data_IF_968223907000
#
_entry.id   IF_968223907000
#
_cell.length_a   1.000
_cell.length_b   1.000
_cell.length_c   1.000
_cell.angle_alpha   90.00
_cell.angle_beta   90.00
_cell.angle_gamma   90.00
#
_symmetry.space_group_name_H-M   'P 1'
#
loop_
_entity.id
_entity.type
_entity.pdbx_description
1 polymer ?
#
# COMPACT_ATOMS: atom_id res chain seq x y z
N UNK A 1 -22.06 23.16 -1.08
CA UNK A 1 -21.17 24.34 -0.33
C UNK A 1 -19.67 24.06 -0.31
N UNK A 2 -19.12 25.28 -0.81
CA UNK A 2 -17.68 25.58 -1.22
C UNK A 2 -17.07 25.44 1.02
N UNK A 3 -16.75 24.30 1.32
CA UNK A 3 -15.89 24.43 2.65
C UNK A 3 -14.86 25.06 2.47
N UNK A 4 -14.47 26.49 3.01
CA UNK A 4 -13.73 26.69 2.69
C UNK A 4 -12.66 26.58 4.14
N UNK A 5 -11.45 26.10 4.21
CA UNK A 5 -10.45 25.86 4.92
C UNK A 5 -10.00 26.96 6.12
N UNK A 6 -10.10 26.98 7.48
CA UNK A 6 -9.12 27.65 8.24
C UNK A 6 -7.78 27.95 7.84
N UNK A 7 -7.94 28.50 8.35
CA UNK A 7 -5.94 28.78 7.78
C UNK A 7 -4.72 28.44 8.32
N UNK A 8 -5.19 27.25 9.52
CA UNK A 8 -4.46 26.32 9.68
C UNK A 8 -4.60 25.06 8.80
N UNK A 9 -5.74 25.08 8.41
CA UNK A 9 -6.60 23.93 7.53
C UNK A 9 -5.19 23.79 6.00
N UNK A 10 -5.21 25.24 5.81
CA UNK A 10 -4.48 25.44 4.54
C UNK A 10 -3.00 25.51 4.41
N UNK A 11 -2.78 25.73 5.40
CA UNK A 11 -1.17 25.47 5.59
C UNK A 11 -0.56 23.85 6.07
N UNK A 12 -1.75 23.58 6.59
CA UNK A 12 -1.78 21.46 6.64
C UNK A 12 -1.79 20.88 5.12
N UNK A 13 -2.36 21.33 4.44
CA UNK A 13 -3.44 20.99 3.41
C UNK A 13 -2.25 21.03 2.33
N UNK A 14 -1.28 22.74 1.84
CA UNK A 14 -0.48 22.91 1.37
C UNK A 14 0.83 22.23 1.39
N UNK A 15 1.26 21.32 2.86
CA UNK A 15 2.13 20.53 3.31
C UNK A 15 2.26 19.55 2.70
N UNK A 16 0.63 18.80 2.96
CA UNK A 16 0.39 17.42 2.66
C UNK A 16 0.60 17.09 0.74
N UNK A 17 -0.16 18.34 0.45
CA UNK A 17 0.14 18.24 -1.41
C UNK A 17 1.76 18.21 -1.43
N UNK A 18 2.64 18.96 -1.10
CA UNK A 18 3.73 19.04 -0.97
C UNK A 18 4.82 17.64 -1.18
N UNK A 19 4.23 17.03 0.18
CA UNK A 19 4.69 15.91 0.23
C UNK A 19 4.24 14.36 -0.05
N UNK A 20 2.96 14.02 -0.76
CA UNK A 20 2.08 13.54 -1.71
C UNK A 20 2.71 14.12 -2.72
N UNK A 21 2.81 14.92 -3.16
CA UNK A 21 3.85 15.08 -4.56
C UNK A 21 5.32 14.49 -4.65
N UNK A 22 6.26 14.81 -3.70
CA UNK A 22 7.31 14.46 -3.53
C UNK A 22 7.35 12.76 -3.47
N UNK A 23 6.26 11.90 -2.61
CA UNK A 23 6.07 10.86 -2.73
C UNK A 23 6.16 10.24 -3.86
N UNK A 24 5.10 10.85 -5.16
CA UNK A 24 5.11 10.35 -6.11
C UNK A 24 3.35 10.28 -6.49
N UNK A 25 2.27 10.69 -5.97
CA UNK A 25 1.16 10.73 -6.29
C UNK A 25 0.89 11.73 -7.37
N UNK A 26 0.14 11.29 -8.57
CA UNK A 26 -0.17 11.92 -9.32
C UNK A 26 -1.15 12.90 -9.18
N UNK A 27 -2.05 12.56 -8.04
CA UNK A 27 -3.19 13.74 -7.77
C UNK A 27 -3.00 14.44 -6.44
N UNK A 28 -1.86 14.01 -5.79
CA UNK A 28 -1.60 14.73 -4.48
C UNK A 28 -2.65 16.05 -3.71
N UNK A 29 -3.52 16.62 -4.62
CA UNK A 29 -4.73 17.74 -3.98
C UNK A 29 -5.70 17.02 -3.50
N UNK A 30 -6.17 15.48 -4.12
CA UNK A 30 -7.44 14.75 -3.56
C UNK A 30 -7.13 14.23 -2.37
N UNK A 31 -5.92 13.30 -2.19
CA UNK A 31 -5.57 12.51 -0.75
C UNK A 31 -4.91 14.08 0.36
N UNK A 32 -4.68 14.96 -0.22
CA UNK A 32 -4.80 15.89 1.05
C UNK A 32 -5.95 16.80 1.70
N UNK A 33 -6.85 16.91 0.36
CA UNK A 33 -8.07 17.30 0.84
C UNK A 33 -8.50 16.43 2.15
N UNK A 34 -8.96 14.91 1.28
CA UNK A 34 -9.72 14.24 1.95
C UNK A 34 -9.28 13.89 3.50
N UNK A 35 -7.84 13.85 3.72
CA UNK A 35 -7.01 14.20 5.48
C UNK A 35 -7.37 14.94 6.19
N UNK A 36 -7.24 16.54 5.47
CA UNK A 36 -7.43 17.92 6.11
C UNK A 36 -9.21 17.64 6.48
N UNK A 37 -9.98 17.14 5.61
CA UNK A 37 -11.51 17.62 5.83
C UNK A 37 -12.18 16.22 6.37
N UNK A 38 -11.23 15.24 6.85
CA UNK A 38 -11.85 13.96 6.99
C UNK A 38 -11.42 13.30 8.47
N UNK A 39 -9.78 13.84 8.88
CA UNK A 39 -9.11 13.37 9.50
C UNK A 39 -8.80 11.61 9.36
N UNK A 40 -8.87 11.10 8.35
CA UNK A 40 -8.11 10.05 7.74
C UNK A 40 -6.92 10.07 7.13
N UNK A 41 -5.60 9.62 7.95
CA UNK A 41 -4.11 9.55 7.60
C UNK A 41 -3.84 8.97 5.83
N UNK A 42 -3.89 9.95 5.34
CA UNK A 42 -3.84 9.56 4.00
C UNK A 42 -2.84 9.66 3.37
N UNK A 43 -1.80 10.47 3.87
CA UNK A 43 -0.39 10.35 3.39
C UNK A 43 0.21 9.32 4.17
N UNK A 44 -0.26 8.41 4.91
CA UNK A 44 0.37 7.88 5.42
C UNK A 44 -0.08 6.02 4.40
N UNK A 45 -1.46 6.14 4.54
CA UNK A 45 -2.27 5.35 3.56
C UNK A 45 -1.47 5.32 2.22
N UNK A 46 -1.04 6.52 1.14
CA UNK A 46 -0.86 6.48 0.29
C UNK A 46 0.82 5.65 0.46
N UNK A 47 1.44 5.96 1.27
CA UNK A 47 2.99 5.43 1.56
C UNK A 47 3.10 3.98 1.24
N UNK A 48 2.12 3.52 1.98
CA UNK A 48 1.89 1.96 2.36
C UNK A 48 1.78 1.51 0.78
N UNK A 49 0.30 1.46 0.63
CA UNK A 49 0.00 1.76 -0.32
C UNK A 49 1.22 1.30 -1.81
N UNK A 50 1.94 2.51 -1.90
CA UNK A 50 3.08 2.37 -2.47
C UNK A 50 4.23 1.49 -2.03
N UNK A 51 4.58 1.59 -1.49
CA UNK A 51 5.67 0.18 -0.71
C UNK A 51 4.72 -1.10 -1.25
N UNK A 52 3.59 -1.76 -0.78
CA UNK A 52 3.18 -2.55 -1.16
C UNK A 52 2.83 -2.87 -2.80
N UNK A 53 2.74 -1.92 -3.45
CA UNK A 53 2.56 -1.77 -4.91
C UNK A 53 3.50 -2.18 -5.74
N UNK A 54 4.91 -1.14 -5.01
CA UNK A 54 5.84 -1.82 -5.46
C UNK A 54 6.60 -3.23 -5.48
N UNK A 55 6.60 -3.75 -4.20
CA UNK A 55 6.46 -5.12 -4.05
C UNK A 55 5.18 -6.17 -4.78
N UNK A 56 4.63 -6.02 -5.02
CA UNK A 56 3.71 -7.13 -5.77
C UNK A 56 4.23 -6.54 -7.38
N UNK A 57 4.75 -5.45 -7.56
CA UNK A 57 5.38 -5.36 -9.21
C UNK A 57 6.49 -6.15 -9.64
N UNK A 58 7.31 -5.97 -8.32
CA UNK A 58 9.30 -6.47 -8.56
C UNK A 58 9.29 -8.19 -8.49
N UNK A 59 8.81 -8.62 -9.50
CA UNK A 59 8.91 -10.00 -9.85
C UNK A 59 9.98 -10.66 -9.43
N UNK A 60 11.40 -10.17 -10.04
CA UNK A 60 13.04 -10.42 -9.70
C UNK A 60 13.19 -10.67 -8.27
N UNK A 61 12.76 -9.64 -7.64
CA UNK A 61 12.99 -9.16 -6.32
C UNK A 61 12.48 -10.58 -5.36
N UNK A 62 11.28 -10.53 -5.97
CA UNK A 62 10.37 -11.60 -4.97
C UNK A 62 10.95 -13.59 -5.57
N UNK A 63 11.21 -13.64 -6.48
CA UNK A 63 11.89 -14.41 -6.96
C UNK A 63 12.80 -14.76 -6.19
N UNK A 64 14.34 -13.73 -6.24
CA UNK A 64 15.32 -13.90 -5.45
C UNK A 64 14.98 -13.96 -4.03
N UNK A 65 13.49 -13.53 -3.34
CA UNK A 65 13.69 -13.81 -1.62
C UNK A 65 12.83 -15.26 -1.32
N UNK A 66 12.13 -15.63 -2.24
CA UNK A 66 11.71 -17.02 -2.49
C UNK A 66 12.54 -18.07 -2.61
N UNK A 67 13.89 -17.80 -2.97
CA UNK A 67 15.12 -18.76 -2.71
C UNK A 67 15.41 -19.09 -1.61
N UNK A 68 15.12 -18.11 -0.22
CA UNK A 68 15.41 -18.52 1.22
C UNK A 68 14.32 -19.82 1.24
N UNK A 69 13.07 -19.93 0.64
CA UNK A 69 12.76 -20.64 1.04
C UNK A 69 12.53 -22.28 0.43
N UNK A 70 12.60 -22.31 -0.84
CA UNK A 70 13.04 -23.19 -1.97
C UNK A 70 14.49 -23.02 -2.87
N UNK A 71 15.35 -23.25 -2.72
CA UNK A 71 16.42 -23.37 -3.11
C UNK A 71 16.68 -23.66 -4.77
N UNK A 72 15.74 -24.97 -5.22
CA UNK A 72 15.44 -24.63 -6.61
C UNK A 72 14.53 -23.65 -7.61
N UNK A 73 14.00 -22.59 -6.96
CA UNK A 73 12.74 -21.45 -7.54
C UNK A 73 13.20 -21.12 -8.89
N UNK A 74 14.88 -20.59 -8.67
CA UNK A 74 14.97 -20.25 -9.88
C UNK A 74 15.32 -21.44 -11.01
N UNK A 75 15.45 -22.03 -10.94
CA UNK A 75 15.44 -23.21 -11.77
C UNK A 75 14.48 -23.64 -12.84
N UNK A 76 13.37 -23.51 -11.82
CA UNK A 76 11.77 -23.97 -11.71
C UNK A 76 11.30 -22.51 -12.47
N UNK A 77 11.73 -21.71 -12.05
CA UNK A 77 11.12 -20.07 -12.97
C UNK A 77 11.74 -20.17 -14.53
N UNK A 78 13.08 -20.84 -14.42
CA UNK A 78 13.72 -20.85 -15.84
C UNK A 78 13.14 -21.64 -17.16
N UNK A 79 12.90 -22.80 -15.90
CA UNK A 79 11.99 -23.61 -17.11
C UNK A 79 10.76 -23.36 -17.10
N UNK A 80 9.80 -22.77 -16.69
CA UNK A 80 8.66 -22.50 -17.10
C UNK A 80 8.91 -21.32 -17.99
N UNK A 81 9.85 -20.52 -17.86
CA UNK A 81 9.70 -19.17 -18.54
C UNK A 81 10.50 -19.49 -19.60
N UNK A 82 11.16 -20.96 -20.19
CA UNK A 82 11.00 -21.42 -20.91
C UNK A 82 10.21 -22.00 -22.29
N UNK A 83 8.99 -21.86 -21.38
CA UNK A 83 7.90 -23.14 -22.03
C UNK A 83 7.25 -21.51 -22.29
N UNK A 84 6.75 -20.77 -21.69
CA UNK A 84 5.46 -19.89 -21.55
C UNK A 84 5.96 -18.93 -22.18
N UNK A 85 6.80 -18.19 -22.39
CA UNK A 85 7.54 -16.99 -22.61
C UNK A 85 7.59 -15.97 -20.96
N UNK A 86 8.38 -15.10 -21.22
CA UNK A 86 9.11 -14.26 -20.27
C UNK A 86 8.20 -13.33 -20.31
N UNK A 87 7.55 -12.75 -21.32
CA UNK A 87 6.29 -11.18 -20.89
C UNK A 87 4.98 -12.22 -19.96
N UNK A 88 4.46 -13.61 -20.46
CA UNK A 88 3.28 -14.05 -19.94
C UNK A 88 3.45 -14.45 -18.29
N UNK A 89 4.48 -15.06 -18.31
CA UNK A 89 5.15 -15.69 -16.78
C UNK A 89 5.39 -14.29 -15.98
N UNK A 90 5.73 -13.41 -16.46
CA UNK A 90 6.51 -12.18 -15.50
C UNK A 90 4.73 -11.20 -15.12
N UNK A 91 3.47 -11.24 -16.21
CA UNK A 91 2.59 -10.88 -16.37
C UNK A 91 1.35 -11.24 -15.69
N UNK A 92 1.78 -12.98 -15.38
CA UNK A 92 1.42 -13.49 -14.81
C UNK A 92 1.00 -13.40 -13.37
N UNK A 93 3.20 -13.61 -12.80
CA UNK A 93 3.42 -13.29 -11.35
C UNK A 93 3.36 -11.95 -10.98
N UNK A 94 2.99 -10.88 -12.02
CA UNK A 94 2.71 -9.43 -11.14
C UNK A 94 1.48 -9.68 -10.74
N UNK A 95 0.51 -9.62 -11.30
CA UNK A 95 -1.27 -10.21 -11.24
C UNK A 95 -1.43 -11.30 -9.92
N UNK A 96 -0.56 -12.42 -9.63
CA UNK A 96 -0.59 -13.01 -8.30
C UNK A 96 -0.12 -12.57 -7.54
N UNK A 97 0.52 -11.93 -7.58
CA UNK A 97 1.16 -10.68 -6.35
C UNK A 97 0.76 -9.59 -5.87
N UNK A 98 -0.18 -9.48 -6.75
CA UNK A 98 -1.09 -8.01 -6.62
C UNK A 98 -2.10 -8.74 -5.59
N UNK A 99 -2.40 -9.83 -5.93
CA UNK A 99 -3.55 -10.68 -5.08
C UNK A 99 -3.17 -11.43 -4.25
N UNK A 100 -2.29 -11.58 -4.03
CA UNK A 100 -1.47 -12.12 -2.25
C UNK A 100 -1.89 -11.02 -1.17
N UNK A 101 -1.02 -9.53 -1.89
CA UNK A 101 -1.08 -8.14 -1.13
C UNK A 101 -2.52 -7.60 -1.33
N UNK A 102 -3.48 -8.28 -2.04
CA UNK A 102 -4.90 -7.47 -1.82
C UNK A 102 -5.32 -8.02 -0.58
N UNK A 103 -5.03 -9.42 -0.20
CA UNK A 103 -5.44 -10.17 0.59
C UNK A 103 -4.70 -9.76 2.01
N UNK A 104 -3.46 -9.78 2.29
CA UNK A 104 -2.45 -9.23 3.13
C UNK A 104 -2.93 -7.53 3.56
N UNK A 105 -3.77 -6.91 2.74
CA UNK A 105 -4.15 -6.03 2.88
C UNK A 105 -5.76 -6.08 3.64
N UNK A 106 -6.47 -6.96 3.00
CA UNK A 106 -7.67 -7.10 3.97
C UNK A 106 -7.47 -7.31 5.58
N UNK A 107 -6.03 -8.43 5.55
CA UNK A 107 -5.85 -8.70 7.08
C UNK A 107 -5.89 -7.16 7.97
N UNK A 108 -4.70 -6.36 7.04
CA UNK A 108 -4.26 -5.37 7.86
C UNK A 108 -5.38 -4.14 7.78
N UNK A 109 -6.55 -4.43 7.25
CA UNK A 109 -7.62 -3.05 7.48
C UNK A 109 -8.52 -4.27 8.71
N UNK A 110 -8.88 -5.45 8.50
CA UNK A 110 -9.67 -5.67 9.59
C UNK A 110 -9.04 -6.44 10.83
N UNK A 111 -7.94 -6.54 10.94
CA UNK A 111 -7.07 -6.96 12.03
C UNK A 111 -7.02 -8.63 12.43
N UNK A 112 -7.51 -8.80 13.54
CA UNK A 112 -7.97 -10.50 14.01
C UNK A 112 -9.33 -10.37 13.17
N UNK A 113 -9.61 -11.41 12.15
CA UNK A 113 -10.75 -12.09 12.20
C UNK A 113 -11.28 -12.83 13.21
N UNK A 114 -10.66 -12.95 13.98
CA UNK A 114 -11.29 -14.07 15.10
C UNK A 114 -11.28 -13.54 16.14
N UNK A 115 -11.15 -12.23 16.45
CA UNK A 115 -11.14 -11.63 17.61
C UNK A 115 -11.92 -12.11 18.69
N UNK A 116 -13.49 -12.00 18.28
CA UNK A 116 -14.56 -12.38 19.13
C UNK A 116 -13.97 -13.62 20.11
N UNK A 117 -13.50 -15.12 19.38
CA UNK A 117 -13.19 -16.02 19.67
C UNK A 117 -12.01 -15.88 20.82
N UNK A 118 -10.85 -14.98 19.92
CA UNK A 118 -9.29 -14.99 20.37
C UNK A 118 -9.50 -13.86 21.74
N UNK A 119 -10.32 -13.19 21.45
CA UNK A 119 -10.06 -12.01 23.13
C UNK A 119 -9.40 -11.05 22.64
N UNK A 120 -8.57 -10.79 21.50
CA UNK A 120 -7.67 -9.77 21.16
C UNK A 120 -7.52 -9.31 19.78
N UNK A 121 -7.59 -8.66 19.32
CA UNK A 121 -7.19 -7.73 17.95
C UNK A 121 -6.29 -6.80 18.02
N UNK A 122 -5.35 -6.43 16.49
CA UNK A 122 -4.22 -5.49 15.93
C UNK A 122 -5.02 -4.30 15.28
N UNK A 123 -4.28 -3.79 14.93
CA UNK A 123 -4.36 -2.65 13.69
C UNK A 123 -3.31 -1.72 13.50
N UNK A 124 -3.35 -1.44 11.88
CA UNK A 124 -1.94 -0.57 11.75
C UNK A 124 -2.25 0.52 12.47
N UNK A 125 -1.22 1.21 12.81
CA UNK A 125 -1.33 2.47 13.45
C UNK A 125 -0.55 3.06 12.82
N UNK A 126 -0.51 5.05 12.62
CA UNK A 126 0.70 5.47 12.62
C UNK A 126 1.32 6.27 13.35
N UNK A 127 2.80 5.83 13.18
CA UNK A 127 3.29 6.56 14.14
C UNK A 127 4.68 8.03 13.46
N UNK A 128 4.94 8.66 14.19
CA UNK A 128 5.74 10.03 14.15
C UNK A 128 7.23 9.58 13.62
N UNK A 129 8.08 10.35 13.19
CA UNK A 129 9.65 10.21 12.58
C UNK A 129 10.34 9.60 14.37
N UNK A 130 9.63 9.24 15.06
CA UNK A 130 10.54 8.74 16.68
C UNK A 130 9.75 7.35 16.68
N UNK A 131 8.73 6.90 15.87
CA UNK A 131 7.89 5.65 16.21
C UNK A 131 7.01 6.07 17.36
N UNK A 132 6.71 6.98 17.69
CA UNK A 132 5.72 7.47 18.80
C UNK A 132 4.08 7.13 17.92
N UNK A 133 3.89 6.59 18.96
CA UNK A 133 2.29 6.60 17.61
C UNK A 133 1.28 7.64 18.09
N UNK A 134 0.78 8.23 16.60
CA UNK A 134 -0.10 8.89 16.50
C UNK A 134 -1.46 9.01 17.12
N UNK A 135 -1.97 7.77 17.42
CA UNK A 135 -2.90 7.42 17.50
C UNK A 135 -4.41 7.07 16.75
N UNK A 136 -3.56 7.63 15.09
CA UNK A 136 -4.30 7.58 14.10
C UNK A 136 -4.32 6.02 13.77
N UNK A 137 -5.51 5.42 13.42
CA UNK A 137 -5.16 4.23 12.89
C UNK A 137 -5.02 4.18 11.31
N UNK A 138 -4.69 3.19 10.41
CA UNK A 138 -4.11 3.43 8.77
C UNK A 138 -5.29 2.06 8.55
N UNK A 139 -6.40 2.68 7.78
CA UNK A 139 -7.45 1.62 7.75
C UNK A 139 -7.89 2.24 6.13
N UNK A 140 -8.87 1.27 5.52
CA UNK A 140 -9.34 1.28 4.48
C UNK A 140 -8.43 1.51 3.19
N UNK A 141 -6.93 0.34 2.85
CA UNK A 141 -6.58 0.22 2.36
C UNK A 141 -6.82 -0.50 0.87
N UNK A 142 -7.48 -0.91 1.42
CA UNK A 142 -8.32 -1.62 0.30
C UNK A 142 -9.04 -1.37 -0.67
N UNK A 143 -9.68 -0.06 -0.20
CA UNK A 143 -10.43 0.63 -1.19
C UNK A 143 -9.70 1.34 -2.31
N UNK A 144 -8.22 1.47 -2.50
CA UNK A 144 -7.20 2.15 -3.06
C UNK A 144 -6.73 1.19 -3.82
N UNK A 145 -6.53 0.20 -3.14
CA UNK A 145 -5.17 -0.53 -4.02
C UNK A 145 -5.67 -1.00 -5.51
N UNK A 146 -7.09 -0.84 -5.52
CA UNK A 146 -7.36 -1.79 -7.07
C UNK A 146 -7.04 -1.00 -8.42
N UNK A 147 -6.74 0.49 -7.77
CA UNK A 147 -6.71 1.36 -8.78
C UNK A 147 -5.28 2.50 -8.29
N UNK A 148 -4.94 1.82 -7.50
CA UNK A 148 -3.47 2.61 -7.29
C UNK A 148 -2.60 2.77 -8.39
N UNK A 149 -2.71 2.04 -9.58
CA UNK A 149 -1.28 2.05 -10.64
C UNK A 149 -2.43 3.35 -11.54
N UNK A 150 -3.10 4.15 -10.79
CA UNK A 150 -3.21 5.76 -11.93
C UNK A 150 -3.59 6.54 -10.52
N UNK A 151 -2.94 5.98 -9.41
CA UNK A 151 -2.87 7.48 -8.37
C UNK A 151 -1.23 7.66 -8.41
N UNK A 152 -0.27 7.06 -8.95
CA UNK A 152 0.96 6.82 -8.13
C UNK A 152 1.92 6.85 -9.40
N UNK A 153 2.97 7.93 -9.81
CA UNK A 153 3.49 8.13 -10.94
C UNK A 153 4.38 6.84 -11.30
#
# INVERSE_FOLDING_TARGET
MKSTFTDLQKEEYESLVMRLRNAGAKNPSSWASSEVTEGIPQFARFLILKSLFDIAKSTDDNIAMASDFDDEVEEKYNVIKDIVGEEKLLSFLTSYSKGIIYNVIGLLDEGNQEADRDKISWTLMKTDENFESTGQMIQGLHEDFLEFEDEVK
#
